data_IF_381307796322
#
_entry.id   IF_381307796322
#
_cell.length_a   1.000
_cell.length_b   1.000
_cell.length_c   1.000
_cell.angle_alpha   90.00
_cell.angle_beta   90.00
_cell.angle_gamma   90.00
#
_symmetry.space_group_name_H-M   'P 1'
#
loop_
_entity.id
_entity.type
_entity.pdbx_description
1 polymer ?
#
# COMPACT_ATOMS: atom_id res chain seq x y z
N UNK A 1 2.05 18.40 29.46
CA UNK A 1 1.24 17.72 28.41
C UNK A 1 2.28 16.86 27.54
N UNK A 2 2.91 15.59 27.20
CA UNK A 2 3.32 15.01 26.37
C UNK A 2 2.72 15.08 25.49
N UNK A 3 3.83 15.39 24.52
CA UNK A 3 3.42 15.19 22.98
C UNK A 3 2.92 13.83 22.84
N UNK A 4 1.62 13.59 21.91
CA UNK A 4 0.79 12.74 21.55
C UNK A 4 2.04 11.67 21.33
N UNK A 5 2.16 10.31 21.06
CA UNK A 5 3.14 9.55 20.16
C UNK A 5 2.95 9.60 18.69
N UNK A 6 1.92 9.82 18.14
CA UNK A 6 1.85 10.54 16.60
C UNK A 6 2.46 11.96 16.27
N UNK A 7 2.44 12.72 17.38
CA UNK A 7 3.01 13.73 16.89
C UNK A 7 4.67 13.69 16.93
N UNK A 8 5.40 12.96 18.17
CA UNK A 8 7.07 12.23 18.08
C UNK A 8 7.01 11.77 16.73
N UNK A 9 6.69 10.88 16.68
CA UNK A 9 6.68 10.05 15.30
C UNK A 9 6.93 10.63 14.30
N UNK A 10 5.94 11.44 13.84
CA UNK A 10 5.80 12.67 12.64
C UNK A 10 7.26 13.51 12.83
N UNK A 11 7.61 14.14 13.89
CA UNK A 11 8.95 15.03 14.16
C UNK A 11 10.11 13.76 13.98
N UNK A 12 10.31 12.47 14.73
CA UNK A 12 11.33 11.63 14.37
C UNK A 12 11.76 11.48 12.82
N UNK A 13 10.07 11.04 12.19
CA UNK A 13 10.82 10.86 11.07
C UNK A 13 11.25 12.11 10.16
N UNK A 14 10.49 13.19 10.19
CA UNK A 14 11.18 14.34 9.58
C UNK A 14 12.54 14.88 9.87
N UNK A 15 13.12 14.38 11.35
CA UNK A 15 14.59 14.41 11.78
C UNK A 15 15.33 13.31 10.62
N UNK A 16 15.06 12.15 10.37
CA UNK A 16 15.47 11.30 9.78
C UNK A 16 15.86 11.40 8.32
N UNK A 17 14.21 12.45 7.78
CA UNK A 17 14.58 12.49 6.09
C UNK A 17 15.36 13.54 6.46
N UNK A 18 15.50 14.54 7.26
CA UNK A 18 16.39 15.76 6.94
C UNK A 18 17.67 15.18 6.88
N UNK A 19 18.23 14.23 8.02
CA UNK A 19 19.40 13.77 8.13
C UNK A 19 19.68 13.22 6.73
N UNK A 20 19.13 12.30 6.13
CA UNK A 20 19.25 11.66 4.95
C UNK A 20 19.43 12.19 3.40
N UNK A 21 18.96 13.69 3.40
CA UNK A 21 18.56 14.53 2.61
C UNK A 21 20.16 15.29 2.54
N UNK A 22 20.61 15.68 3.88
CA UNK A 22 21.77 16.71 4.03
C UNK A 22 22.80 15.40 3.78
N UNK A 23 22.68 14.87 4.15
CA UNK A 23 24.21 13.12 3.39
C UNK A 23 24.21 13.07 2.10
N UNK A 24 23.14 13.10 1.15
CA UNK A 24 23.00 13.24 -0.13
C UNK A 24 23.48 14.74 -0.75
N UNK A 25 23.23 15.62 -0.73
CA UNK A 25 23.82 16.93 -0.58
C UNK A 25 25.12 16.56 -0.29
N UNK A 26 25.70 16.68 0.93
CA UNK A 26 26.83 16.70 1.09
C UNK A 26 27.92 16.12 0.05
N UNK A 27 27.33 14.95 -0.25
CA UNK A 27 28.16 14.03 -1.04
C UNK A 27 28.20 14.44 -3.03
N UNK A 28 27.34 15.44 -2.63
CA UNK A 28 27.39 16.37 -4.16
C UNK A 28 26.26 16.00 -4.69
N UNK A 29 24.98 15.54 -4.63
CA UNK A 29 23.70 15.33 -5.27
C UNK A 29 22.73 16.67 -5.03
N UNK A 30 22.19 16.50 -6.26
CA UNK A 30 20.53 18.03 -6.02
C UNK A 30 19.80 16.91 -5.69
N UNK A 31 18.61 17.33 -4.84
CA UNK A 31 17.90 16.31 -4.29
C UNK A 31 16.17 17.10 -4.62
N UNK A 32 15.69 15.90 -5.45
CA UNK A 32 14.44 16.58 -5.79
C UNK A 32 13.42 15.49 -5.19
N UNK A 33 11.94 15.98 -4.79
CA UNK A 33 10.92 15.08 -3.79
C UNK A 33 9.73 15.65 -3.81
N UNK A 34 8.81 14.02 -4.26
CA UNK A 34 7.49 14.38 -4.19
C UNK A 34 7.12 13.02 -3.42
N UNK A 35 5.54 13.05 -2.89
CA UNK A 35 4.54 12.10 -2.43
C UNK A 35 4.01 11.88 -3.38
N UNK A 36 4.12 10.65 -3.62
CA UNK A 36 3.08 9.85 -4.93
C UNK A 36 2.43 9.20 -4.60
N UNK A 37 1.01 8.61 -4.73
CA UNK A 37 0.06 7.94 -4.40
C UNK A 37 0.50 6.81 -5.48
N UNK A 38 0.26 5.44 -5.48
CA UNK A 38 0.40 4.59 -6.74
C UNK A 38 -0.82 4.48 -7.61
N UNK A 39 -2.69 4.74 -6.92
CA UNK A 39 -3.54 4.74 -7.59
C UNK A 39 -3.63 5.73 -8.52
N UNK A 40 -2.75 6.99 -8.58
CA UNK A 40 -2.50 7.94 -9.56
C UNK A 40 -1.90 7.22 -10.69
N UNK A 41 -1.47 6.08 -10.92
CA UNK A 41 -0.28 5.57 -11.52
C UNK A 41 -0.94 4.28 -12.15
N UNK A 42 -2.44 3.59 -12.69
CA UNK A 42 -2.80 2.90 -12.55
C UNK A 42 -2.64 1.60 -12.10
N UNK A 43 -2.22 1.82 -10.51
CA UNK A 43 -2.43 1.12 -9.45
C UNK A 43 -3.54 0.45 -9.06
N UNK A 44 -4.53 -0.38 -8.86
CA UNK A 44 -5.61 -0.14 -7.88
C UNK A 44 -5.55 -0.41 -6.38
N UNK A 45 -4.46 0.56 -5.70
CA UNK A 45 -4.08 0.67 -4.64
C UNK A 45 -3.81 2.07 -4.36
N UNK A 46 -4.60 2.14 -2.81
CA UNK A 46 -3.83 3.82 -2.00
C UNK A 46 -2.60 3.52 -1.66
N UNK A 47 -1.46 4.11 -1.96
CA UNK A 47 -0.35 3.44 -1.28
C UNK A 47 0.68 4.79 -1.74
N UNK A 48 0.66 5.96 -0.60
CA UNK A 48 1.41 6.91 -0.78
C UNK A 48 2.61 6.38 -0.70
N UNK A 49 3.88 6.75 -1.42
CA UNK A 49 5.39 6.76 -1.23
C UNK A 49 5.77 8.41 -1.16
N UNK A 50 6.76 8.64 -0.41
CA UNK A 50 8.17 9.31 -0.70
C UNK A 50 9.34 8.98 -1.67
N UNK A 51 8.91 9.62 -2.63
CA UNK A 51 10.22 9.25 -3.84
C UNK A 51 10.90 10.06 -3.54
N UNK A 52 12.48 10.28 -3.85
CA UNK A 52 13.29 11.00 -3.42
C UNK A 52 14.23 10.65 -5.20
N UNK A 53 15.05 11.56 -5.76
CA UNK A 53 15.43 11.72 -6.79
C UNK A 53 16.70 12.94 -6.43
N UNK A 54 17.90 11.88 -6.39
CA UNK A 54 19.11 12.90 -6.55
C UNK A 54 19.68 12.67 -8.25
N UNK A 55 19.97 14.03 -8.44
CA UNK A 55 21.08 14.34 -9.58
C UNK A 55 22.48 15.04 -8.87
N UNK A 56 23.46 13.81 -9.57
CA UNK A 56 24.71 14.57 -9.08
C UNK A 56 24.96 15.95 -10.07
N UNK A 57 25.82 16.74 -8.87
CA UNK A 57 25.84 18.26 -9.21
C UNK A 57 26.73 18.63 -10.48
N UNK A 58 27.40 17.68 -11.01
CA UNK A 58 28.09 17.92 -12.19
C UNK A 58 27.29 18.13 -13.72
N UNK A 59 25.85 17.37 -13.17
CA UNK A 59 25.27 17.43 -14.36
C UNK A 59 23.90 17.48 -14.43
N UNK A 60 23.58 18.68 -13.02
CA UNK A 60 22.23 19.84 -12.66
C UNK A 60 22.17 20.68 -14.03
N UNK A 61 23.27 20.71 -14.98
CA UNK A 61 23.41 22.09 -15.72
C UNK A 61 22.60 21.46 -17.05
N UNK A 62 22.92 20.45 -17.44
CA UNK A 62 22.81 18.84 -18.50
C UNK A 62 21.16 18.08 -18.10
N UNK A 63 20.81 17.92 -16.87
CA UNK A 63 19.63 16.71 -17.01
C UNK A 63 18.84 17.44 -15.85
N UNK A 64 17.11 18.04 -16.67
CA UNK A 64 16.42 18.20 -16.15
C UNK A 64 15.14 17.09 -15.66
N UNK A 65 14.82 17.13 -14.91
CA UNK A 65 13.99 15.74 -14.32
C UNK A 65 12.56 16.11 -13.63
N UNK A 66 11.47 15.92 -14.09
CA UNK A 66 10.08 15.62 -13.45
C UNK A 66 9.47 14.73 -13.42
N UNK A 67 8.94 14.71 -12.30
CA UNK A 67 7.52 13.78 -11.44
C UNK A 67 7.02 13.51 -12.93
N UNK A 68 6.58 12.08 -13.23
CA UNK A 68 5.28 11.80 -13.93
C UNK A 68 3.74 12.29 -13.77
N UNK A 69 2.94 12.40 -14.88
CA UNK A 69 1.76 13.24 -14.36
C UNK A 69 1.35 12.28 -14.17
N UNK A 70 -0.07 12.62 -12.97
CA UNK A 70 -1.11 11.53 -12.90
C UNK A 70 -2.13 10.91 -14.01
N UNK A 71 -2.41 9.82 -13.90
CA UNK A 71 -2.97 8.99 -15.20
C UNK A 71 -4.54 9.88 -14.88
N UNK A 72 -5.38 9.39 -16.26
CA UNK A 72 -6.71 10.09 -16.01
C UNK A 72 -7.28 9.14 -15.77
N UNK A 73 -7.46 7.90 -15.55
CA UNK A 73 -8.17 6.45 -14.89
C UNK A 73 -7.37 6.17 -14.10
N UNK A 74 -8.24 5.59 -13.29
CA UNK A 74 -7.85 5.23 -11.63
C UNK A 74 -8.61 3.79 -11.29
N UNK A 75 -8.01 2.87 -11.58
CA UNK A 75 -8.31 1.35 -11.32
C UNK A 75 -9.15 1.07 -10.13
N UNK A 76 -9.83 0.55 -10.00
CA UNK A 76 -10.85 -0.16 -8.79
C UNK A 76 -10.02 -1.74 -8.43
N UNK A 77 -10.38 -2.31 -7.05
CA UNK A 77 -10.70 -3.47 -6.83
C UNK A 77 -11.38 -4.22 -8.32
N UNK A 78 -12.69 -4.05 -8.66
CA UNK A 78 -12.96 -4.93 -9.73
C UNK A 78 -12.47 -4.98 -11.25
N UNK A 79 -11.64 -3.91 -11.21
CA UNK A 79 -10.28 -4.20 -12.70
C UNK A 79 -9.67 -5.36 -12.16
N UNK A 80 -9.17 -6.15 -11.51
CA UNK A 80 -8.21 -6.79 -11.32
C UNK A 80 -8.25 -7.90 -10.98
N UNK A 81 -9.62 -8.01 -9.98
CA UNK A 81 -10.36 -9.06 -9.28
C UNK A 81 -10.65 -10.15 -10.00
N UNK A 82 -11.97 -9.93 -10.90
CA UNK A 82 -13.29 -10.07 -11.29
C UNK A 82 -12.35 -12.16 -11.73
N UNK A 83 -11.16 -11.70 -12.84
CA UNK A 83 -10.64 -12.68 -13.77
C UNK A 83 -9.26 -12.96 -12.81
N UNK A 84 -9.07 -12.74 -11.63
CA UNK A 84 -7.83 -13.17 -11.06
C UNK A 84 -7.21 -14.86 -11.21
N UNK A 85 -6.35 -15.14 -11.57
CA UNK A 85 -6.01 -16.60 -11.61
C UNK A 85 -5.89 -16.87 -10.22
N UNK A 86 -6.16 -18.37 -9.66
CA UNK A 86 -6.25 -18.66 -8.34
C UNK A 86 -4.77 -18.90 -8.07
N UNK A 87 -4.80 -18.60 -6.85
CA UNK A 87 -3.24 -18.90 -6.02
C UNK A 87 -3.74 -19.24 -4.80
N UNK A 88 -2.19 -19.40 -3.95
CA UNK A 88 -2.59 -19.75 -2.31
C UNK A 88 -2.56 -18.49 -1.74
N UNK A 89 -3.09 -18.62 -0.36
CA UNK A 89 -3.24 -17.75 0.09
C UNK A 89 -3.66 -18.40 1.97
N UNK A 90 -3.39 -17.17 2.89
CA UNK A 90 -3.65 -17.69 4.51
C UNK A 90 -5.52 -17.69 4.50
N UNK A 91 -5.92 -18.47 4.85
CA UNK A 91 -7.27 -18.64 5.39
C UNK A 91 -7.60 -18.07 6.95
N UNK A 92 -8.85 -17.28 6.61
CA UNK A 92 -9.15 -17.23 8.05
C UNK A 92 -9.52 -18.36 8.97
N UNK A 93 -9.72 -17.94 10.16
CA UNK A 93 -10.48 -19.18 11.34
C UNK A 93 -11.57 -19.35 11.06
N UNK A 94 -12.78 -20.48 11.25
CA UNK A 94 -13.87 -20.27 11.17
C UNK A 94 -14.73 -19.30 11.82
N UNK A 95 -14.06 -19.10 13.23
CA UNK A 95 -14.54 -17.86 13.95
C UNK A 95 -14.48 -16.28 13.16
N UNK A 96 -13.40 -16.24 12.60
CA UNK A 96 -13.06 -14.29 12.09
C UNK A 96 -13.90 -14.76 10.55
N UNK A 97 -14.03 -15.66 9.90
CA UNK A 97 -14.86 -15.62 8.96
C UNK A 97 -16.29 -15.85 8.86
N UNK A 98 -16.49 -16.32 9.82
CA UNK A 98 -18.48 -16.26 10.00
C UNK A 98 -18.73 -14.55 10.89
N UNK A 99 -17.82 -13.93 11.00
CA UNK A 99 -18.05 -12.28 11.62
C UNK A 99 -17.55 -11.75 10.49
N UNK A 100 -16.81 -12.11 9.87
CA UNK A 100 -16.55 -11.17 8.00
C UNK A 100 -17.98 -11.55 6.96
N UNK A 101 -18.18 -12.61 7.10
CA UNK A 101 -19.95 -12.69 6.42
C UNK A 101 -21.07 -12.01 6.92
N UNK A 102 -20.83 -11.52 8.24
CA UNK A 102 -22.12 -10.33 8.55
C UNK A 102 -21.13 -8.89 8.51
N UNK A 103 -19.98 -8.90 7.81
CA UNK A 103 -19.63 -7.08 7.25
C UNK A 103 -19.72 -7.20 5.72
N UNK A 104 -20.68 -6.07 5.15
CA UNK A 104 -20.97 -5.43 4.22
C UNK A 104 -19.58 -5.61 2.95
N UNK A 105 -19.59 -5.64 1.87
CA UNK A 105 -18.57 -4.94 0.94
C UNK A 105 -18.37 -3.67 1.43
N UNK A 106 -17.13 -3.05 1.59
CA UNK A 106 -16.66 -1.65 2.04
C UNK A 106 -17.04 -1.23 3.36
N UNK A 107 -17.79 -2.53 4.05
CA UNK A 107 -17.67 -2.27 5.30
C UNK A 107 -16.58 -2.71 6.57
N UNK A 108 -17.11 -2.30 7.59
CA UNK A 108 -15.99 -2.69 8.47
C UNK A 108 -16.67 -2.52 10.17
N UNK A 109 -16.49 -3.04 10.93
CA UNK A 109 -16.85 -3.30 12.44
C UNK A 109 -18.15 -2.61 13.21
N UNK A 110 -18.16 -1.14 12.47
CA UNK A 110 -19.41 -0.49 12.69
C UNK A 110 -20.76 -1.17 11.86
N UNK A 111 -20.41 -1.60 10.98
CA UNK A 111 -21.67 -2.30 10.24
C UNK A 111 -22.00 -3.27 10.43
N UNK A 112 -21.85 -3.68 11.73
CA UNK A 112 -22.63 -5.49 12.36
C UNK A 112 -23.07 -4.99 13.45
N UNK A 113 -23.32 -5.87 13.95
CA UNK A 113 -24.09 -5.37 15.42
C UNK A 113 -23.38 -5.26 16.57
N UNK A 114 -23.06 -4.79 17.27
CA UNK A 114 -22.02 -3.73 18.42
C UNK A 114 -21.64 -4.72 19.07
N UNK A 115 -22.78 -5.78 20.16
CA UNK A 115 -22.24 -7.09 20.76
C UNK A 115 -21.34 -7.71 20.33
N UNK A 116 -21.23 -8.27 18.77
CA UNK A 116 -20.48 -8.70 18.09
C UNK A 116 -18.95 -8.51 17.70
N UNK A 117 -19.80 -7.03 17.59
CA UNK A 117 -18.26 -6.23 17.74
C UNK A 117 -17.19 -6.25 18.51
N UNK A 118 -17.95 -5.66 19.58
CA UNK A 118 -17.62 -5.77 21.06
C UNK A 118 -16.27 -7.01 21.23
N UNK A 119 -17.19 -8.21 21.73
CA UNK A 119 -16.87 -9.30 21.37
C UNK A 119 -15.85 -9.68 20.59
N UNK A 120 -15.53 -9.28 19.76
CA UNK A 120 -14.50 -9.31 18.59
C UNK A 120 -13.48 -8.93 19.13
N UNK A 121 -13.78 -7.36 19.38
CA UNK A 121 -12.77 -6.29 19.06
C UNK A 121 -11.82 -6.33 20.83
N UNK A 122 -12.50 -7.03 21.60
CA UNK A 122 -11.97 -6.98 22.78
C UNK A 122 -11.41 -6.06 23.43
N UNK A 123 -10.25 -5.88 24.15
CA UNK A 123 -9.48 -4.76 24.43
C UNK A 123 -9.02 -3.50 23.48
N UNK A 124 -9.23 -3.87 22.05
CA UNK A 124 -9.05 -2.84 21.01
C UNK A 124 -10.42 -1.86 21.06
N UNK A 125 -11.52 -2.38 21.16
CA UNK A 125 -12.83 -1.60 22.06
C UNK A 125 -12.69 -0.35 22.28
N UNK A 126 -12.16 -0.30 23.29
CA UNK A 126 -11.94 1.13 24.55
C UNK A 126 -10.80 1.66 23.92
N UNK A 127 -9.95 1.53 22.29
CA UNK A 127 -8.67 2.48 22.29
C UNK A 127 -9.21 3.88 21.41
N UNK A 128 -8.38 4.41 21.38
CA UNK A 128 -8.44 5.72 20.46
C UNK A 128 -8.32 5.33 19.53
N UNK A 129 -8.74 6.44 18.52
CA UNK A 129 -8.91 6.58 17.24
C UNK A 129 -9.59 5.87 16.64
N UNK A 130 -10.05 5.97 15.28
CA UNK A 130 -11.45 5.81 14.27
C UNK A 130 -11.11 3.79 14.31
N UNK A 131 -9.97 3.34 14.54
CA UNK A 131 -9.92 1.61 14.54
C UNK A 131 -10.58 1.17 12.97
N UNK A 132 -10.79 2.54 11.91
CA UNK A 132 -10.86 1.90 10.65
C UNK A 132 -10.74 0.41 9.75
N UNK A 133 -9.48 0.16 10.45
CA UNK A 133 -8.66 -1.58 9.96
C UNK A 133 -9.28 -2.41 10.52
N UNK A 134 -10.21 -2.75 11.47
CA UNK A 134 -10.80 -3.92 11.97
C UNK A 134 -11.72 -4.70 11.07
N UNK A 135 -11.75 -5.65 10.82
CA UNK A 135 -12.71 -6.28 10.29
C UNK A 135 -13.15 -5.39 8.71
N UNK A 136 -12.07 -4.56 8.26
CA UNK A 136 -12.45 -4.08 7.37
C UNK A 136 -12.61 -5.06 6.03
N UNK A 137 -13.92 -4.89 5.58
CA UNK A 137 -13.99 -5.62 4.15
C UNK A 137 -13.82 -4.42 2.78
N UNK A 138 -12.89 -5.05 2.05
CA UNK A 138 -13.17 -4.18 0.82
C UNK A 138 -14.37 -3.94 -0.32
N UNK A 139 -14.41 -2.92 -0.81
CA UNK A 139 -15.44 -3.01 -2.38
C UNK A 139 -14.98 -2.83 -3.89
N UNK A 140 -15.26 -3.69 -4.18
CA UNK A 140 -15.21 -3.59 -6.06
C UNK A 140 -14.87 -2.56 -6.73
N UNK A 141 -15.72 -1.43 -5.84
CA UNK A 141 -16.09 -0.18 -5.95
C UNK A 141 -15.32 1.29 -6.26
N UNK A 142 -13.86 0.30 -5.21
CA UNK A 142 -12.70 1.27 -4.60
C UNK A 142 -11.14 0.41 -4.94
N UNK A 143 -10.16 1.58 -4.91
CA UNK A 143 -9.42 0.92 -5.04
C UNK A 143 -8.83 0.39 -3.95
N UNK A 144 -7.65 -0.43 -3.83
CA UNK A 144 -7.47 -1.57 -2.52
C UNK A 144 -6.99 -0.14 -1.02
N UNK A 145 -6.76 -0.73 -0.26
CA UNK A 145 -6.07 -0.04 1.03
C UNK A 145 -4.61 -0.52 0.46
N UNK A 146 -3.11 -0.25 1.14
CA UNK A 146 -2.03 -0.33 1.00
C UNK A 146 -2.35 -1.99 1.18
N UNK A 147 -1.46 -2.94 0.58
CA UNK A 147 -1.36 -4.07 0.68
C UNK A 147 0.19 -4.03 2.18
N UNK A 148 -0.44 -5.46 3.07
CA UNK A 148 0.73 -5.79 3.83
C UNK A 148 1.35 -6.36 3.37
N UNK A 149 2.54 -6.78 4.34
CA UNK A 149 3.34 -8.05 4.57
C UNK A 149 2.63 -9.21 4.78
N UNK A 150 1.56 -9.26 5.28
CA UNK A 150 1.27 -10.59 6.34
C UNK A 150 -0.53 -10.45 6.05
N UNK A 151 -1.09 -11.54 5.92
CA UNK A 151 -2.77 -10.92 5.36
C UNK A 151 -4.03 -11.41 6.29
N UNK A 152 -2.77 -11.33 7.67
CA UNK A 152 -4.08 -11.48 8.40
C UNK A 152 -3.67 -10.53 10.09
N UNK A 153 -3.41 -9.59 10.19
CA UNK A 153 -3.12 -8.62 10.91
C UNK A 153 -5.04 -7.90 11.84
N UNK A 154 -4.76 -7.99 13.38
CA UNK A 154 -6.10 -7.98 13.61
C UNK A 154 -6.98 -6.13 13.15
N UNK A 155 -5.52 -5.44 13.32
CA UNK A 155 -5.95 -4.10 13.62
C UNK A 155 -5.92 -3.70 12.37
N UNK A 156 -5.37 -4.30 10.69
CA UNK A 156 -5.91 -4.00 9.59
C UNK A 156 -5.88 -4.82 8.47
N UNK A 157 -7.64 -5.71 8.79
CA UNK A 157 -7.69 -6.56 8.29
C UNK A 157 -7.78 -5.81 6.27
N UNK A 158 -7.89 -6.98 5.63
CA UNK A 158 -8.07 -6.44 4.37
C UNK A 158 -8.84 -7.74 3.57
N UNK A 159 -10.11 -7.88 3.84
CA UNK A 159 -10.94 -9.07 3.46
C UNK A 159 -11.68 -8.88 2.06
N UNK A 160 -11.37 -10.07 1.60
CA UNK A 160 -11.91 -9.77 -0.04
C UNK A 160 -13.26 -9.61 -0.12
N UNK A 161 -13.82 -8.46 -1.19
CA UNK A 161 -14.84 -8.16 -1.30
C UNK A 161 -16.05 -9.04 -1.41
N UNK A 162 -15.93 -10.26 -2.04
CA UNK A 162 -16.91 -10.84 -2.73
C UNK A 162 -16.78 -12.52 -1.44
N UNK A 163 -15.20 -12.64 -0.86
CA UNK A 163 -15.56 -13.96 0.22
C UNK A 163 -15.09 -13.13 0.96
N UNK A 164 -15.41 -13.87 2.54
CA UNK A 164 -15.02 -14.23 3.26
C UNK A 164 -13.73 -14.35 4.07
N UNK A 165 -12.56 -14.22 3.40
CA UNK A 165 -11.03 -14.82 3.36
C UNK A 165 -10.21 -13.43 2.89
N UNK A 166 -8.92 -13.38 3.43
CA UNK A 166 -7.98 -12.69 3.19
C UNK A 166 -7.69 -11.96 1.73
N UNK A 167 -6.85 -11.48 0.93
CA UNK A 167 -6.50 -11.50 -0.23
C UNK A 167 -5.48 -12.83 -0.74
N UNK A 168 -5.29 -13.47 -1.39
CA UNK A 168 -4.52 -14.53 -2.13
C UNK A 168 -3.28 -13.87 -2.34
N UNK A 169 -1.91 -14.44 -2.82
CA UNK A 169 -0.73 -14.21 -2.90
C UNK A 169 -1.27 -13.24 -4.52
N UNK A 170 -1.32 -13.63 -5.26
CA UNK A 170 -1.65 -13.26 -7.14
C UNK A 170 -2.92 -12.05 -6.77
N UNK A 171 -3.85 -12.20 -6.03
CA UNK A 171 -4.90 -10.73 -5.97
C UNK A 171 -4.05 -9.76 -5.39
N UNK A 172 -3.23 -10.42 -4.05
CA UNK A 172 -2.08 -9.20 -3.88
C UNK A 172 -1.51 -8.38 -4.65
N UNK A 173 -0.23 -9.53 -5.36
CA UNK A 173 0.10 -8.77 -6.60
C UNK A 173 -0.47 -8.64 -7.81
N UNK A 174 -1.93 -8.67 -7.85
CA UNK A 174 -2.40 -7.34 -8.79
C UNK A 174 -2.58 -6.18 -7.96
N UNK A 175 -3.13 -6.32 -7.16
CA UNK A 175 -3.00 -5.01 -6.45
C UNK A 175 -2.03 -4.15 -6.28
N UNK A 176 -0.57 -4.73 -6.64
CA UNK A 176 0.74 -3.99 -7.07
C UNK A 176 0.97 -3.49 -8.49
N UNK A 177 0.35 -4.46 -9.34
CA UNK A 177 0.27 -3.93 -10.79
C UNK A 177 1.50 -5.08 -11.27
N UNK A 178 1.71 -6.25 -10.59
CA UNK A 178 2.73 -7.78 -11.19
C UNK A 178 1.79 -7.92 -12.12
N UNK A 179 2.32 -8.67 -13.33
CA UNK A 179 2.06 -9.30 -14.07
C UNK A 179 1.61 -10.68 -13.41
N UNK A 180 0.31 -11.53 -14.10
CA UNK A 180 0.10 -13.00 -13.83
C UNK A 180 1.21 -13.85 -13.95
N UNK A 181 2.21 -13.84 -15.18
CA UNK A 181 3.38 -14.38 -15.17
C UNK A 181 4.54 -14.23 -14.34
N UNK A 182 4.31 -13.41 -13.67
CA UNK A 182 5.40 -13.34 -12.18
C UNK A 182 5.35 -14.05 -11.43
N UNK A 183 6.79 -14.58 -10.83
CA UNK A 183 6.83 -15.94 -9.24
C UNK A 183 7.48 -14.85 -8.31
N UNK A 184 6.60 -15.40 -7.51
CA UNK A 184 7.18 -14.95 -5.77
C UNK A 184 7.68 -16.88 -5.92
N UNK A 185 8.96 -16.38 -4.78
CA UNK A 185 9.36 -17.54 -4.20
C UNK A 185 9.90 -17.70 -3.02
N UNK A 186 9.68 -19.01 -2.33
CA UNK A 186 9.66 -19.07 -0.98
C UNK A 186 8.35 -19.73 -0.49
N UNK A 187 8.21 -19.91 1.09
CA UNK A 187 6.76 -20.09 2.07
C UNK A 187 5.72 -18.84 1.90
N UNK A 188 4.20 -19.32 1.39
CA UNK A 188 3.35 -18.53 1.56
C UNK A 188 3.64 -17.13 2.55
N UNK A 189 4.26 -17.51 3.75
CA UNK A 189 4.27 -16.22 4.47
C UNK A 189 5.60 -15.12 3.83
N UNK A 190 6.95 -15.83 2.71
CA UNK A 190 7.62 -14.94 2.13
C UNK A 190 7.27 -14.36 1.32
N UNK A 191 6.52 -14.99 0.06
CA UNK A 191 5.36 -14.23 -0.69
C UNK A 191 5.06 -13.24 -0.63
N UNK A 192 4.08 -13.30 0.38
CA UNK A 192 3.54 -11.67 0.85
C UNK A 192 4.50 -10.91 1.68
N UNK A 193 5.17 -11.43 2.16
CA UNK A 193 6.53 -10.65 2.46
C UNK A 193 7.10 -9.67 1.05
N UNK A 194 7.22 -10.25 0.27
CA UNK A 194 7.72 -9.60 -1.25
C UNK A 194 6.87 -9.15 -2.14
N UNK A 195 5.55 -9.26 -2.24
CA UNK A 195 4.73 -8.13 -2.23
C UNK A 195 4.25 -6.74 -1.51
N UNK A 196 4.34 -7.13 -0.18
CA UNK A 196 3.79 -5.99 0.67
C UNK A 196 5.02 -5.16 0.47
N UNK A 197 6.21 -5.28 -0.02
CA UNK A 197 7.18 -4.64 0.06
C UNK A 197 7.72 -3.72 -1.14
N UNK A 198 7.10 -4.32 -1.76
CA UNK A 198 7.82 -4.11 -3.21
C UNK A 198 7.13 -2.51 -3.79
N UNK A 199 7.47 -2.13 -4.95
CA UNK A 199 7.11 -0.44 -5.35
C UNK A 199 6.46 -1.61 -6.39
N UNK A 200 5.19 -0.24 -6.46
CA UNK A 200 4.07 -1.50 -7.63
C UNK A 200 4.83 -0.97 -8.98
N UNK A 201 4.22 -1.88 -9.78
CA UNK A 201 5.47 -1.50 -10.84
C UNK A 201 4.63 -0.94 -11.94
N UNK A 202 3.54 -0.37 -12.05
CA UNK A 202 3.15 0.82 -12.93
C UNK A 202 3.49 1.85 -12.32
N UNK A 203 3.47 2.33 -11.12
CA UNK A 203 4.34 3.42 -10.48
C UNK A 203 5.91 3.84 -11.15
N UNK A 204 6.40 2.34 -10.52
CA UNK A 204 7.99 2.41 -11.17
C UNK A 204 8.20 2.15 -12.80
N UNK A 205 7.49 1.85 -13.39
CA UNK A 205 7.53 2.06 -14.60
C UNK A 205 7.19 3.82 -14.98
N UNK A 206 6.33 4.09 -14.68
CA UNK A 206 6.05 5.68 -15.08
C UNK A 206 7.35 6.52 -14.38
N UNK A 207 7.94 5.89 -13.43
CA UNK A 207 9.08 7.00 -12.75
C UNK A 207 10.29 6.45 -13.83
N UNK A 208 10.53 5.26 -13.90
CA UNK A 208 11.69 4.96 -14.82
C UNK A 208 11.72 4.86 -16.14
N UNK A 209 10.13 5.91 -16.95
CA UNK A 209 10.41 6.06 -17.97
C UNK A 209 10.68 7.80 -17.62
N UNK A 210 10.67 8.56 -16.85
CA UNK A 210 11.00 10.01 -16.62
C UNK A 210 12.44 10.07 -16.34
N UNK A 211 13.24 8.79 -15.44
CA UNK A 211 14.46 8.95 -15.53
C UNK A 211 15.46 9.02 -16.53
N UNK A 212 14.57 8.04 -17.61
CA UNK A 212 15.17 7.79 -19.13
C UNK A 212 15.21 8.96 -20.05
N UNK A 213 14.02 9.72 -19.64
CA UNK A 213 13.87 10.66 -20.84
C UNK A 213 14.69 12.01 -20.51
N UNK A 214 15.15 12.50 -18.75
CA UNK A 214 16.02 12.73 -18.23
C UNK A 214 17.56 12.15 -18.73
N UNK A 215 17.68 11.07 -19.06
CA UNK A 215 19.13 10.58 -19.38
C UNK A 215 19.39 10.95 -20.81
N UNK A 216 18.16 11.00 -21.81
CA UNK A 216 18.43 10.93 -23.24
C UNK A 216 18.52 12.29 -23.77
N UNK A 217 18.67 13.52 -22.53
CA UNK A 217 18.81 14.45 -23.15
C UNK A 217 20.61 14.98 -22.38
N UNK A 218 21.35 13.98 -22.29
CA UNK A 218 22.79 14.38 -22.00
C UNK A 218 23.50 14.01 -23.25
#
# INVERSE_FOLDING_TARGET
>A
LSPSSAASDVYKRQRTYKTITDIFESTGYTIQKKVLNAWDYGVAQKRERLITIGIRNDLTDHISFDFPAPHKYKPVLRDILLDCPKSEGTPYSDYKKKIFELVPPGGYWRDIPEDIAKEYMKSCWYMEGGRTGILRRLSLDEPSLTVLTSPSQKQTDRCHPLEARPFTIRENARCQSFPDDWQFCGSVGSQYKQVGNAVPVNLAFDIGKKIREALENL
#
